data_IF_667810514863
#
_entry.id   IF_667810514863
#
_cell.length_a   1.000
_cell.length_b   1.000
_cell.length_c   1.000
_cell.angle_alpha   90.00
_cell.angle_beta   90.00
_cell.angle_gamma   90.00
#
_symmetry.space_group_name_H-M   'P 1'
#
loop_
_entity.id
_entity.type
_entity.pdbx_description
1 polymer ?
#
# COMPACT_ATOMS: atom_id res chain seq x y z
N UNK A 1 -1.04 11.14 -22.51
CA UNK A 1 0.93 10.84 -22.15
C UNK A 1 1.21 11.91 -21.28
N UNK A 2 0.63 12.91 -20.91
CA UNK A 2 2.04 13.37 -19.87
C UNK A 2 1.75 13.27 -18.44
N UNK A 3 1.03 12.05 -17.58
CA UNK A 3 0.27 11.88 -16.45
C UNK A 3 1.61 10.71 -15.97
N UNK A 4 1.14 9.88 -17.49
CA UNK A 4 2.14 8.86 -17.12
C UNK A 4 3.47 8.77 -17.21
N UNK A 5 4.62 9.44 -17.68
CA UNK A 5 5.83 10.06 -17.57
C UNK A 5 5.81 10.72 -16.30
N UNK A 6 5.16 11.36 -16.23
CA UNK A 6 5.14 12.20 -14.43
C UNK A 6 5.35 10.77 -13.22
N UNK A 7 4.06 10.06 -13.36
CA UNK A 7 4.39 8.72 -12.60
C UNK A 7 6.08 8.26 -12.47
N UNK A 8 6.56 8.07 -13.86
CA UNK A 8 7.81 7.07 -13.72
C UNK A 8 8.84 7.93 -12.77
N UNK A 9 8.60 9.21 -13.43
CA UNK A 9 9.59 10.09 -12.45
C UNK A 9 9.40 10.58 -11.50
N UNK A 10 8.46 10.05 -10.77
CA UNK A 10 7.87 10.37 -9.48
C UNK A 10 8.45 9.29 -8.43
N UNK A 11 8.62 9.75 -7.47
CA UNK A 11 9.24 8.84 -5.88
C UNK A 11 7.76 8.96 -5.26
N UNK A 12 6.73 9.63 -5.25
CA UNK A 12 5.37 9.78 -4.18
C UNK A 12 4.71 10.59 -5.59
N UNK A 13 2.88 9.78 -5.59
CA UNK A 13 2.07 10.63 -6.95
C UNK A 13 1.24 11.04 -5.49
N UNK A 14 0.82 12.36 -5.47
CA UNK A 14 -0.91 12.67 -4.99
C UNK A 14 -1.89 12.73 -5.87
N UNK A 15 -2.60 11.91 -5.69
CA UNK A 15 -3.91 11.52 -6.44
C UNK A 15 -5.22 12.43 -6.16
N UNK A 16 -5.00 13.31 -6.90
CA UNK A 16 -6.25 14.28 -6.32
C UNK A 16 -7.56 14.21 -6.97
N UNK A 17 -8.61 13.74 -6.05
CA UNK A 17 -9.99 13.59 -6.64
C UNK A 17 -10.64 14.97 -5.97
N UNK A 18 -11.71 15.12 -7.10
CA UNK A 18 -12.80 16.24 -6.97
C UNK A 18 -13.53 15.65 -5.88
N UNK A 19 -14.00 16.47 -4.87
CA UNK A 19 -15.05 15.98 -3.75
C UNK A 19 -16.76 16.03 -4.35
N UNK A 20 -16.53 16.85 -5.29
CA UNK A 20 -17.90 17.29 -5.59
C UNK A 20 -18.83 16.38 -6.93
N UNK A 21 -17.52 15.83 -7.89
CA UNK A 21 -17.51 15.04 -8.51
C UNK A 21 -17.78 13.29 -8.74
N UNK A 22 -17.13 13.09 -7.31
CA UNK A 22 -17.15 12.07 -7.00
C UNK A 22 -15.70 11.25 -7.74
N UNK A 23 -15.73 9.98 -7.83
CA UNK A 23 -14.40 9.23 -8.72
C UNK A 23 -14.97 8.55 -9.91
N UNK A 24 -13.84 9.29 -10.84
CA UNK A 24 -14.68 8.60 -12.26
C UNK A 24 -13.58 7.59 -12.79
N UNK A 25 -14.12 6.83 -14.13
CA UNK A 25 -13.46 5.80 -14.16
C UNK A 25 -11.66 6.37 -14.81
N UNK A 26 -11.56 7.18 -14.91
CA UNK A 26 -10.10 7.80 -15.06
C UNK A 26 -9.72 8.05 -14.24
N UNK A 27 -10.13 8.20 -13.13
CA UNK A 27 -9.21 7.70 -12.16
C UNK A 27 -8.82 6.67 -11.59
N UNK A 28 -9.50 5.82 -11.69
CA UNK A 28 -9.17 4.41 -11.34
C UNK A 28 -7.94 3.99 -12.07
N UNK A 29 -8.02 4.87 -13.36
CA UNK A 29 -7.26 4.36 -14.52
C UNK A 29 -5.45 5.22 -14.21
N UNK A 30 -5.73 5.85 -13.77
CA UNK A 30 -4.18 6.51 -13.28
C UNK A 30 -4.13 6.14 -11.94
N UNK A 31 -4.90 5.64 -10.92
CA UNK A 31 -4.42 4.69 -9.87
C UNK A 31 -3.74 3.92 -10.24
N UNK A 32 -4.49 2.87 -11.05
CA UNK A 32 -3.92 1.90 -11.01
C UNK A 32 -2.64 1.68 -12.17
N UNK A 33 -2.26 2.82 -12.77
CA UNK A 33 -0.58 3.18 -13.64
C UNK A 33 0.03 3.40 -12.04
N UNK A 34 -0.11 4.31 -11.18
CA UNK A 34 0.46 4.33 -10.40
C UNK A 34 1.18 3.57 -9.37
N UNK A 35 0.26 2.61 -9.04
CA UNK A 35 0.14 1.36 -8.35
C UNK A 35 1.09 0.28 -9.26
N UNK A 36 0.76 -0.04 -9.91
CA UNK A 36 1.69 -0.82 -10.76
C UNK A 36 2.81 -0.30 -11.27
N UNK A 37 3.21 0.72 -11.29
CA UNK A 37 4.60 1.35 -11.27
C UNK A 37 5.33 1.25 -10.25
N UNK A 38 4.36 1.11 -9.30
CA UNK A 38 5.13 0.43 -7.53
C UNK A 38 5.29 2.02 -6.32
N UNK A 39 4.67 3.00 -7.21
CA UNK A 39 4.93 4.42 -6.59
C UNK A 39 4.53 4.71 -4.86
N UNK A 40 5.11 4.99 -4.55
CA UNK A 40 4.35 6.25 -3.21
C UNK A 40 2.77 6.28 -3.51
N UNK A 41 2.02 6.34 -2.99
CA UNK A 41 1.26 7.48 -2.90
C UNK A 41 0.10 7.73 -2.03
N UNK A 42 -0.45 9.13 -2.25
CA UNK A 42 -1.51 10.00 -1.21
C UNK A 42 -2.75 10.78 -2.22
N UNK A 43 -3.99 10.21 -1.42
CA UNK A 43 -5.31 10.31 -2.07
C UNK A 43 -5.82 11.77 -1.79
N UNK A 44 -5.74 12.47 -2.10
CA UNK A 44 -5.83 13.54 -2.22
C UNK A 44 -7.42 14.34 -2.59
N UNK A 45 -8.34 14.51 -1.62
CA UNK A 45 -9.54 14.91 -1.93
C UNK A 45 -9.84 16.57 -1.39
N UNK A 46 -9.68 17.02 -2.81
CA UNK A 46 -9.55 18.26 -3.26
C UNK A 46 -11.24 19.14 -3.23
N UNK A 47 -11.72 20.06 -3.04
CA UNK A 47 -12.75 20.85 -2.98
C UNK A 47 -13.46 20.50 -1.50
N UNK A 48 -12.85 20.35 -0.64
CA UNK A 48 -13.80 19.72 0.81
C UNK A 48 -14.94 21.15 0.98
N UNK A 49 -14.41 21.96 0.88
CA UNK A 49 -15.21 23.56 1.53
C UNK A 49 -16.48 23.17 0.79
N UNK A 50 -16.68 22.74 -0.29
CA UNK A 50 -18.09 22.55 -1.15
C UNK A 50 -18.79 21.70 -0.71
N UNK A 51 -18.48 20.56 -0.02
CA UNK A 51 -19.53 19.63 0.58
C UNK A 51 -19.59 19.86 1.76
N UNK A 52 -21.37 20.13 1.66
CA UNK A 52 -21.79 20.19 3.00
C UNK A 52 -21.70 18.47 3.67
N UNK A 53 -21.52 19.09 5.52
CA UNK A 53 -20.50 18.46 6.35
C UNK A 53 -21.72 17.76 7.34
N UNK A 54 -21.79 16.85 7.55
CA UNK A 54 -22.53 16.42 9.27
C UNK A 54 -20.96 15.29 9.37
N UNK A 55 -21.29 14.84 10.74
CA UNK A 55 -20.75 13.81 11.79
C UNK A 55 -20.12 12.55 11.02
N UNK A 56 -20.79 11.81 9.82
CA UNK A 56 -20.79 10.87 9.03
C UNK A 56 -19.74 11.27 7.83
N UNK A 57 -19.92 12.45 6.85
CA UNK A 57 -19.53 12.85 5.84
C UNK A 57 -18.32 12.41 5.35
N UNK A 58 -16.85 12.72 6.38
CA UNK A 58 -15.84 12.02 6.26
C UNK A 58 -15.61 10.61 5.49
N UNK A 59 -16.66 9.86 6.89
CA UNK A 59 -16.10 8.54 6.88
C UNK A 59 -16.91 8.03 5.75
N UNK A 60 -18.02 8.41 5.40
CA UNK A 60 -18.54 7.81 4.24
C UNK A 60 -18.16 7.91 2.88
N UNK A 61 -17.13 9.16 2.73
CA UNK A 61 -16.70 9.44 1.31
C UNK A 61 -15.10 8.58 1.68
N UNK A 62 -14.67 8.07 2.61
CA UNK A 62 -13.15 7.22 3.23
C UNK A 62 -13.74 6.23 2.72
N UNK A 63 -14.93 5.56 3.41
CA UNK A 63 -15.49 4.16 2.72
C UNK A 63 -15.64 4.06 1.34
N UNK A 64 -16.02 4.87 0.89
CA UNK A 64 -16.29 5.19 -0.66
C UNK A 64 -15.27 4.76 -1.88
N UNK A 65 -14.21 5.67 -1.10
CA UNK A 65 -12.89 5.80 -2.25
C UNK A 65 -12.45 4.14 -1.36
N UNK A 66 -12.46 3.67 -0.39
CA UNK A 66 -11.78 2.00 0.02
C UNK A 66 -12.42 1.51 -0.88
N UNK A 67 -13.61 1.31 -1.22
CA UNK A 67 -14.59 0.16 -2.04
C UNK A 67 -14.06 0.66 -3.38
N UNK A 68 -13.68 1.73 -3.80
CA UNK A 68 -14.03 1.86 -5.33
C UNK A 68 -11.95 1.63 -5.67
N UNK A 69 -11.05 2.12 -4.49
CA UNK A 69 -10.10 1.74 -4.76
C UNK A 69 -9.63 0.61 -3.35
N UNK A 70 -9.81 -0.27 -3.88
CA UNK A 70 -9.09 -1.46 -2.86
C UNK A 70 -7.78 -2.02 -2.94
N UNK A 71 -7.39 -1.77 -4.26
CA UNK A 71 -5.78 -1.66 -4.20
C UNK A 71 -4.80 -0.81 -3.92
N UNK A 72 -5.56 0.41 -2.63
CA UNK A 72 -5.33 1.33 -2.37
C UNK A 72 -5.10 1.18 -1.06
N UNK A 73 -5.37 0.50 -0.10
CA UNK A 73 -5.59 0.08 0.89
C UNK A 73 -4.36 1.08 2.28
N UNK A 74 -2.63 0.93 1.44
CA UNK A 74 -1.94 1.71 1.93
C UNK A 74 -2.32 3.08 1.75
N UNK A 75 -2.77 3.61 1.05
CA UNK A 75 -2.82 4.65 0.82
C UNK A 75 -3.24 5.64 1.66
N UNK A 76 -2.46 6.69 2.36
CA UNK A 76 -3.80 8.02 2.98
C UNK A 76 -4.29 8.79 2.59
N UNK A 77 -5.56 9.20 3.14
CA UNK A 77 -6.84 9.95 2.50
C UNK A 77 -6.87 11.14 2.91
N UNK A 78 -6.65 11.95 2.59
CA UNK A 78 -6.40 13.61 2.92
C UNK A 78 -7.25 14.56 2.12
N UNK A 79 -7.95 14.99 3.16
CA UNK A 79 -9.29 15.96 2.49
C UNK A 79 -8.81 17.76 2.83
N UNK A 80 -9.03 18.40 1.91
CA UNK A 80 -7.83 19.67 1.46
C UNK A 80 -9.21 20.85 0.61
N UNK A 81 -8.92 21.61 1.05
CA UNK A 81 -9.35 23.09 0.13
C UNK A 81 -8.20 23.88 -0.55
N UNK A 82 -7.81 23.42 -1.93
CA UNK A 82 -7.35 24.62 -2.32
C UNK A 82 -7.86 25.67 -2.31
N UNK A 83 -9.21 25.95 -2.58
CA UNK A 83 -9.31 27.25 -2.82
C UNK A 83 -9.28 28.03 -1.32
N UNK A 84 -9.76 27.53 -0.03
CA UNK A 84 -9.50 28.44 1.20
C UNK A 84 -8.15 28.01 2.05
N UNK A 85 -7.36 27.28 1.26
CA UNK A 85 -5.88 26.56 1.84
C UNK A 85 -6.09 25.59 3.13
N UNK A 86 -7.63 24.78 3.56
CA UNK A 86 -7.64 24.29 4.33
C UNK A 86 -7.03 23.38 4.29
N UNK A 87 -5.99 22.38 5.48
CA UNK A 87 -5.40 21.08 5.22
C UNK A 87 -4.23 21.12 4.34
N UNK A 88 -4.00 21.69 3.39
CA UNK A 88 -2.62 22.29 2.77
C UNK A 88 -1.33 22.06 3.05
N UNK A 89 -1.32 22.22 4.61
CA UNK A 89 0.02 22.92 5.24
C UNK A 89 0.44 21.62 5.76
N UNK A 90 -0.23 20.07 5.62
CA UNK A 90 0.38 19.24 6.40
C UNK A 90 0.69 18.30 4.89
N UNK A 91 0.13 18.79 3.98
CA UNK A 91 1.21 17.87 3.00
C UNK A 91 2.51 17.34 2.34
N UNK A 92 2.93 18.78 2.45
CA UNK A 92 4.56 18.46 2.80
C UNK A 92 4.68 17.50 3.34
N UNK A 93 4.75 17.46 5.04
CA UNK A 93 5.23 16.38 5.45
C UNK A 93 4.80 15.34 5.47
N UNK A 94 3.53 15.02 5.09
CA UNK A 94 2.62 13.56 4.94
C UNK A 94 3.54 13.33 3.79
N UNK A 95 4.13 14.04 2.57
CA UNK A 95 5.01 13.41 1.60
C UNK A 95 6.31 13.08 2.05
N UNK A 96 6.77 13.41 2.92
CA UNK A 96 8.01 13.11 3.38
C UNK A 96 8.12 11.85 3.72
N UNK A 97 6.90 11.53 4.87
CA UNK A 97 6.68 10.30 5.90
C UNK A 97 6.52 9.36 4.63
N UNK A 98 5.64 9.89 3.62
CA UNK A 98 5.22 8.53 3.05
C UNK A 98 6.99 8.18 1.82
N UNK A 99 7.46 9.09 1.67
CA UNK A 99 9.04 8.75 0.93
C UNK A 99 9.85 8.26 2.16
N UNK A 100 9.46 8.42 3.27
CA UNK A 100 10.71 7.84 4.17
C UNK A 100 10.10 5.92 4.10
N UNK A 101 8.77 6.35 4.28
CA UNK A 101 8.35 4.56 4.34
C UNK A 101 8.65 3.95 2.92
N UNK A 102 8.66 4.92 1.83
CA UNK A 102 8.67 4.36 0.48
C UNK A 102 10.12 3.78 0.18
N UNK A 103 10.70 4.40 1.02
CA UNK A 103 12.51 3.91 0.83
C UNK A 103 12.68 3.20 2.03
N UNK A 104 12.16 2.43 2.85
CA UNK A 104 12.13 2.19 4.45
C UNK A 104 12.98 0.64 3.96
N UNK A 105 14.20 0.18 4.88
CA UNK A 105 14.67 -0.92 4.77
C UNK A 105 15.02 -1.65 6.00
N UNK A 106 14.56 -3.02 6.22
CA UNK A 106 14.44 -3.76 7.69
C UNK A 106 15.40 -4.68 7.72
N UNK A 107 15.93 -5.29 8.67
CA UNK A 107 17.24 -5.63 8.72
C UNK A 107 17.04 -7.12 8.28
N UNK A 108 16.96 -8.59 7.82
CA UNK A 108 16.56 -9.47 7.76
C UNK A 108 16.59 -10.32 8.89
N UNK A 109 16.84 -10.04 10.05
CA UNK A 109 16.53 -10.68 11.27
C UNK A 109 15.11 -10.50 11.86
N UNK A 110 14.91 -8.95 11.94
CA UNK A 110 13.51 -8.47 12.24
C UNK A 110 12.56 -8.77 11.07
N UNK A 111 12.59 -8.96 9.99
CA UNK A 111 11.74 -9.32 9.28
C UNK A 111 11.17 -11.14 9.33
N UNK A 112 12.28 -11.60 9.78
CA UNK A 112 12.07 -13.21 9.98
C UNK A 112 11.35 -13.21 11.36
N UNK A 113 11.88 -12.77 12.13
CA UNK A 113 11.10 -13.05 13.38
C UNK A 113 9.59 -12.54 13.66
N UNK A 114 9.12 -11.37 12.72
CA UNK A 114 7.99 -10.98 12.17
C UNK A 114 7.09 -12.35 11.65
N UNK A 115 8.14 -12.56 10.82
CA UNK A 115 7.11 -13.80 9.75
C UNK A 115 7.33 -14.81 10.69
N UNK A 116 7.82 -15.60 11.32
CA UNK A 116 7.79 -16.85 12.51
C UNK A 116 6.96 -16.68 13.02
N UNK A 117 6.67 -15.17 14.22
CA UNK A 117 5.72 -14.91 14.97
C UNK A 117 4.08 -15.24 14.06
N UNK A 118 4.04 -14.75 12.84
CA UNK A 118 2.90 -14.95 12.48
C UNK A 118 2.77 -16.47 11.70
N UNK A 119 3.57 -16.73 11.80
CA UNK A 119 3.67 -18.70 11.26
C UNK A 119 2.95 -19.52 12.46
N UNK A 120 3.21 -18.58 14.23
CA UNK A 120 3.64 -19.46 14.97
C UNK A 120 1.86 -19.02 15.30
N UNK A 121 0.78 -17.87 15.14
CA UNK A 121 -0.04 -17.87 15.27
C UNK A 121 -1.06 -18.29 14.18
N UNK A 122 -0.94 -18.48 12.77
CA UNK A 122 -1.38 -18.82 11.73
C UNK A 122 -0.90 -20.14 11.00
N UNK A 123 -0.86 -21.42 11.36
CA UNK A 123 0.31 -22.29 10.80
C UNK A 123 0.12 -22.41 9.13
N UNK A 124 1.27 -22.78 8.84
CA UNK A 124 1.72 -22.88 7.04
C UNK A 124 0.23 -23.84 6.91
N UNK A 125 -0.59 -23.94 5.29
CA UNK A 125 -1.38 -24.48 4.66
C UNK A 125 -0.33 -25.90 3.97
N UNK A 126 -1.59 -26.75 4.68
CA UNK A 126 -0.91 -28.34 3.96
C UNK A 126 -1.80 -28.45 2.70
N UNK A 127 -0.99 -29.07 1.55
CA UNK A 127 -1.78 -29.47 0.40
C UNK A 127 -1.57 -30.94 0.02
N UNK A 128 -2.30 -32.00 -0.21
CA UNK A 128 -2.08 -33.54 -0.85
C UNK A 128 -0.95 -33.85 0.06
N UNK A 129 -0.82 -33.80 1.89
CA UNK A 129 -0.08 -34.67 2.92
C UNK A 129 1.88 -33.35 2.67
N UNK A 130 2.05 -32.45 2.20
CA UNK A 130 3.10 -31.50 1.59
C UNK A 130 2.65 -30.52 1.94
N UNK A 131 3.69 -29.77 3.13
CA UNK A 131 3.26 -28.78 3.97
C UNK A 131 4.55 -27.91 3.75
N UNK A 132 3.28 -26.24 3.56
CA UNK A 132 4.36 -25.26 2.91
C UNK A 132 5.22 -24.94 3.95
N UNK A 133 6.68 -25.19 4.19
CA UNK A 133 7.65 -24.42 4.95
C UNK A 133 8.18 -22.71 4.40
N UNK A 134 8.05 -22.24 5.14
CA UNK A 134 9.10 -21.11 5.05
C UNK A 134 10.24 -21.08 5.80
N UNK A 135 11.57 -20.85 4.85
CA UNK A 135 12.75 -21.29 5.53
C UNK A 135 13.10 -19.89 6.25
N UNK A 136 13.54 -18.35 4.96
CA UNK A 136 13.22 -17.18 5.40
C UNK A 136 12.92 -16.13 4.41
N UNK A 137 12.92 -15.23 5.10
CA UNK A 137 12.73 -13.75 4.62
C UNK A 137 13.33 -12.95 3.93
N UNK A 138 13.96 -12.08 3.26
CA UNK A 138 14.23 -10.86 2.97
C UNK A 138 13.87 -9.55 2.17
N UNK A 139 14.71 -8.23 2.63
CA UNK A 139 14.57 -7.42 1.75
C UNK A 139 15.44 -6.66 0.75
N UNK A 140 15.20 -7.40 -0.44
CA UNK A 140 15.83 -7.27 -1.99
C UNK A 140 15.99 -5.89 -2.31
N UNK A 141 14.66 -4.90 -2.37
CA UNK A 141 14.31 -3.56 -2.77
C UNK A 141 13.56 -3.06 -2.19
N UNK A 142 13.88 -1.50 -2.15
CA UNK A 142 13.33 -0.32 -1.60
C UNK A 142 12.48 -0.05 -3.03
N UNK A 143 11.64 1.53 -2.67
CA UNK A 143 10.87 1.93 -3.66
C UNK A 143 10.51 1.40 -5.29
N UNK A 144 9.12 0.50 -4.52
CA UNK A 144 8.76 0.11 -3.25
C UNK A 144 9.68 -1.20 -2.30
N UNK A 145 8.94 -1.37 -1.29
CA UNK A 145 9.90 -1.98 -0.64
C UNK A 145 9.04 -3.74 -1.08
N UNK A 146 10.46 -4.08 -1.71
CA UNK A 146 10.31 -5.50 -2.17
C UNK A 146 10.89 -7.05 -1.16
N UNK A 147 10.10 -7.88 -0.92
CA UNK A 147 10.79 -9.01 0.30
C UNK A 147 10.89 -9.91 -0.67
N UNK A 148 11.37 -11.19 -0.26
CA UNK A 148 11.55 -12.54 -0.87
C UNK A 148 11.42 -13.15 0.17
N UNK A 149 10.61 -14.29 -0.24
CA UNK A 149 9.76 -15.14 1.32
C UNK A 149 10.54 -16.57 0.26
N UNK A 150 11.46 -17.12 1.12
CA UNK A 150 12.31 -18.48 0.40
C UNK A 150 11.37 -19.87 1.30
N UNK A 151 10.86 -20.38 0.27
CA UNK A 151 9.92 -21.46 0.70
C UNK A 151 10.11 -22.91 0.04
N UNK A 152 9.86 -24.22 0.64
CA UNK A 152 10.22 -25.44 -0.08
C UNK A 152 9.16 -25.62 -1.23
N UNK A 153 8.22 -24.85 -1.77
CA UNK A 153 7.00 -25.23 -3.02
C UNK A 153 6.66 -23.71 -3.19
N UNK A 154 6.49 -23.12 -4.29
CA UNK A 154 5.70 -22.15 -4.44
C UNK A 154 4.57 -22.41 -4.75
N UNK A 155 3.51 -23.18 -5.05
CA UNK A 155 2.72 -23.69 -5.70
C UNK A 155 1.87 -23.90 -4.22
N UNK A 156 2.24 -23.87 -2.86
CA UNK A 156 1.63 -24.47 -1.16
C UNK A 156 1.68 -23.02 -0.65
N UNK A 157 2.09 -21.85 -1.28
CA UNK A 157 1.93 -20.40 -1.20
C UNK A 157 0.80 -19.85 -1.68
N UNK A 158 -0.37 -20.43 -1.23
CA UNK A 158 -1.38 -19.73 -2.27
C UNK A 158 -1.94 -18.39 -1.51
N UNK A 159 -2.46 -17.24 -2.85
CA UNK A 159 -2.52 -15.73 -2.57
C UNK A 159 -3.26 -15.55 -1.26
N UNK A 160 -4.18 -16.45 -0.55
CA UNK A 160 -4.67 -15.72 0.89
C UNK A 160 -3.70 -15.99 2.14
N UNK A 161 -2.68 -16.83 1.86
CA UNK A 161 -1.73 -16.69 3.08
C UNK A 161 -0.07 -15.63 2.94
N UNK A 162 -0.34 -15.40 1.61
CA UNK A 162 0.69 -14.47 0.91
C UNK A 162 0.32 -12.98 1.30
N UNK A 163 -0.87 -13.10 1.33
CA UNK A 163 -1.71 -11.35 1.72
C UNK A 163 -1.76 -11.41 3.26
N UNK A 164 -2.06 -12.95 3.63
CA UNK A 164 -1.90 -12.73 5.66
C UNK A 164 0.10 -12.41 5.89
N UNK A 165 0.78 -13.21 5.18
CA UNK A 165 1.87 -12.39 5.47
C UNK A 165 2.14 -10.85 5.18
N UNK A 166 1.78 -10.62 4.20
CA UNK A 166 1.89 -9.09 3.67
C UNK A 166 1.58 -7.95 4.91
N UNK A 167 -0.21 -8.48 5.23
CA UNK A 167 -0.69 -7.70 6.18
C UNK A 167 0.15 -7.67 7.91
N UNK A 168 1.09 -9.18 8.03
CA UNK A 168 1.69 -8.83 9.44
C UNK A 168 2.95 -8.29 9.09
N UNK A 169 3.41 -8.07 8.02
CA UNK A 169 4.67 -7.33 7.72
C UNK A 169 4.03 -5.76 8.28
N UNK A 170 3.13 -5.13 7.35
CA UNK A 170 2.49 -3.95 7.05
C UNK A 170 1.69 -3.47 8.60
N UNK A 171 1.83 -4.75 9.53
CA UNK A 171 1.41 -4.22 11.07
C UNK A 171 2.54 -3.83 11.63
N UNK A 172 3.16 -4.78 11.70
CA UNK A 172 4.95 -4.81 12.50
C UNK A 172 5.75 -3.41 11.70
N UNK A 173 5.08 -3.07 10.69
CA UNK A 173 6.51 -1.75 10.25
C UNK A 173 5.57 -1.26 9.49
N UNK A 174 5.56 0.15 10.02
CA UNK A 174 4.91 1.35 9.23
C UNK A 174 5.07 1.62 7.52
N UNK A 175 3.91 1.16 6.74
CA UNK A 175 4.23 1.34 5.36
C UNK A 175 3.33 2.20 4.40
N UNK A 176 2.91 2.80 5.20
CA UNK A 176 1.73 4.19 5.08
C UNK A 176 2.11 4.24 3.68
N UNK A 177 1.37 5.16 2.89
CA UNK A 177 2.23 5.70 1.44
C UNK A 177 2.58 4.71 0.61
N UNK A 178 3.12 3.45 0.95
CA UNK A 178 3.49 2.65 -0.37
C UNK A 178 3.32 1.25 -0.28
N UNK A 179 2.77 0.82 -1.90
CA UNK A 179 2.58 -0.33 -1.60
C UNK A 179 4.00 -1.07 -1.54
N UNK A 180 3.98 -2.34 -1.18
CA UNK A 180 5.05 -3.96 -0.83
C UNK A 180 4.60 -4.92 -1.51
N UNK A 181 5.77 -5.25 -2.23
CA UNK A 181 5.66 -6.42 -2.90
C UNK A 181 6.20 -7.38 -2.55
N UNK A 182 5.40 -8.97 -2.38
CA UNK A 182 6.59 -10.08 -1.61
C UNK A 182 6.25 -10.98 -3.30
N UNK A 183 7.53 -11.64 -3.01
CA UNK A 183 7.87 -12.73 -4.17
C UNK A 183 8.32 -14.07 -3.42
N UNK A 184 7.87 -14.73 -4.07
CA UNK A 184 7.81 -15.99 -3.69
C UNK A 184 8.70 -16.86 -4.23
N UNK A 185 9.57 -17.47 -4.13
CA UNK A 185 10.99 -18.31 -4.47
C UNK A 185 11.20 -19.55 -3.73
N UNK A 186 11.15 -20.73 -4.59
CA UNK A 186 11.40 -21.81 -3.59
C UNK A 186 13.07 -21.98 -3.87
N UNK A 187 13.34 -22.15 -2.19
CA UNK A 187 15.07 -22.59 -2.49
C UNK A 187 15.40 -23.31 -3.39
N UNK A 188 16.35 -23.45 -3.40
CA UNK A 188 17.41 -23.98 -4.64
C UNK A 188 18.45 -24.92 -3.40
#
# INVERSE_FOLDING_TARGET
MRALKAIDDSNVVLMVLDAEAGIREQDKRVAGFAHEAGRAMIIVVNKWDAIEKDDHTVKDFENMIRAEFKFLDYAPIVFVSAKTGQRLDRLPQMIKDVDANHRKRISSSTLNDVIMDAIAVNPTPTDNGRRLRVYYATQVAVQPPTFVIFVNDVELMHFSYERFLENKIREAFDFTGTPIKLIVRARK
#
